data_IF_086735297655
#
_entry.id   IF_086735297655
#
_cell.length_a   1.000
_cell.length_b   1.000
_cell.length_c   1.000
_cell.angle_alpha   90.00
_cell.angle_beta   90.00
_cell.angle_gamma   90.00
#
_symmetry.space_group_name_H-M   'P 1'
#
loop_
_entity.id
_entity.type
_entity.pdbx_description
1 polymer ?
#
# COMPACT_ATOMS: atom_id res chain seq x y z
N UNK A 1 -69.14 34.13 -44.41
CA UNK A 1 -68.23 33.58 -45.69
C UNK A 1 -66.68 32.87 -44.96
N UNK A 2 -67.70 31.56 -44.04
CA UNK A 2 -66.64 31.05 -44.02
C UNK A 2 -65.65 29.97 -45.42
N UNK A 3 -64.85 30.56 -45.59
CA UNK A 3 -63.60 29.38 -46.41
C UNK A 3 -63.54 27.94 -45.86
N UNK A 4 -63.57 27.01 -46.70
CA UNK A 4 -63.76 25.51 -45.96
C UNK A 4 -62.09 25.41 -45.66
N UNK A 5 -61.92 25.11 -44.54
CA UNK A 5 -60.71 24.70 -44.35
C UNK A 5 -60.47 23.22 -45.08
N UNK A 6 -59.25 23.33 -46.03
CA UNK A 6 -59.20 22.76 -46.53
C UNK A 6 -58.41 20.99 -46.13
N UNK A 7 -59.00 19.76 -45.60
CA UNK A 7 -58.28 19.10 -44.77
C UNK A 7 -57.31 18.39 -45.82
N UNK A 8 -56.88 18.18 -46.66
CA UNK A 8 -56.03 17.69 -47.79
C UNK A 8 -54.54 17.93 -47.03
N UNK A 9 -54.61 19.53 -47.00
CA UNK A 9 -52.99 20.33 -47.32
C UNK A 9 -52.50 20.01 -45.28
N UNK A 10 -53.38 19.16 -44.33
CA UNK A 10 -53.03 18.95 -42.53
C UNK A 10 -52.85 17.51 -43.14
N UNK A 11 -53.28 16.77 -43.45
CA UNK A 11 -52.71 15.21 -43.62
C UNK A 11 -50.80 15.12 -44.65
N UNK A 12 -50.99 16.01 -45.58
CA UNK A 12 -49.70 15.62 -45.89
C UNK A 12 -48.46 16.55 -45.06
N UNK A 13 -48.92 17.55 -44.36
CA UNK A 13 -48.17 18.53 -43.43
C UNK A 13 -47.71 17.53 -42.35
N UNK A 14 -48.46 16.39 -41.83
CA UNK A 14 -48.74 15.78 -40.99
C UNK A 14 -47.45 14.40 -41.43
N UNK A 15 -47.86 13.86 -42.11
CA UNK A 15 -46.94 12.47 -43.05
C UNK A 15 -45.67 12.90 -43.42
N UNK A 16 -45.53 14.73 -43.79
CA UNK A 16 -44.10 14.67 -43.79
C UNK A 16 -43.52 15.23 -42.60
N UNK A 17 -44.03 15.09 -41.65
CA UNK A 17 -43.52 15.53 -40.15
C UNK A 17 -42.85 14.22 -39.38
N UNK A 18 -43.78 13.06 -39.91
CA UNK A 18 -43.72 11.55 -39.33
C UNK A 18 -42.35 10.97 -39.54
N UNK A 19 -42.55 12.16 -41.37
CA UNK A 19 -41.17 11.23 -42.17
C UNK A 19 -39.63 11.58 -41.48
N UNK A 20 -39.96 13.14 -41.44
CA UNK A 20 -38.93 13.72 -40.65
C UNK A 20 -38.53 13.41 -39.13
N UNK A 21 -39.18 12.90 -38.56
CA UNK A 21 -38.80 12.27 -37.06
C UNK A 21 -38.52 10.97 -37.15
N UNK A 22 -38.98 10.18 -37.88
CA UNK A 22 -38.68 8.74 -38.49
C UNK A 22 -36.83 8.79 -38.53
N UNK A 23 -35.85 10.03 -39.80
CA UNK A 23 -35.26 10.14 -40.14
C UNK A 23 -34.41 11.18 -39.21
N UNK A 24 -34.93 11.72 -38.47
CA UNK A 24 -34.03 12.31 -36.92
C UNK A 24 -33.52 11.07 -36.28
N UNK A 25 -34.70 10.12 -35.70
CA UNK A 25 -34.41 9.26 -34.80
C UNK A 25 -33.64 8.33 -35.31
N UNK A 26 -33.65 7.67 -36.44
CA UNK A 26 -32.13 6.86 -37.58
C UNK A 26 -31.19 7.78 -37.57
N UNK A 27 -30.79 8.85 -37.65
CA UNK A 27 -29.21 9.63 -37.75
C UNK A 27 -28.81 9.87 -36.08
N UNK A 28 -29.77 9.37 -35.20
CA UNK A 28 -29.46 9.96 -33.63
C UNK A 28 -28.89 8.20 -33.58
N UNK A 29 -29.38 7.49 -33.60
CA UNK A 29 -29.25 6.02 -33.00
C UNK A 29 -27.82 5.70 -33.88
N UNK A 30 -27.89 6.20 -34.96
CA UNK A 30 -26.36 5.99 -35.78
C UNK A 30 -24.97 6.40 -35.27
N UNK A 31 -25.20 8.22 -34.59
CA UNK A 31 -24.71 9.04 -34.13
C UNK A 31 -24.06 8.38 -32.67
N UNK A 32 -25.39 7.83 -31.87
CA UNK A 32 -25.33 7.57 -30.41
C UNK A 32 -24.13 5.78 -30.57
N UNK A 33 -25.01 4.94 -31.71
CA UNK A 33 -23.75 3.71 -32.22
C UNK A 33 -22.50 4.06 -32.18
N UNK A 34 -21.91 5.36 -32.96
CA UNK A 34 -20.92 5.86 -33.09
C UNK A 34 -19.92 6.43 -32.20
N UNK A 35 -20.59 7.04 -31.17
CA UNK A 35 -20.18 7.48 -29.94
C UNK A 35 -20.08 6.77 -29.20
N UNK A 36 -20.91 5.92 -28.83
CA UNK A 36 -20.71 4.59 -27.99
C UNK A 36 -19.35 3.65 -28.12
N UNK A 37 -18.94 3.52 -29.87
CA UNK A 37 -17.72 3.23 -30.34
C UNK A 37 -16.59 3.51 -29.65
N UNK A 38 -16.74 4.84 -29.84
CA UNK A 38 -15.61 5.80 -29.68
C UNK A 38 -15.42 5.97 -28.02
N UNK A 39 -15.91 5.95 -27.47
CA UNK A 39 -15.87 6.02 -25.61
C UNK A 39 -15.24 4.50 -25.72
N UNK A 40 -16.19 3.54 -26.03
CA UNK A 40 -15.44 2.72 -26.00
C UNK A 40 -13.65 2.27 -25.94
N UNK A 41 -13.52 2.64 -27.11
CA UNK A 41 -11.82 2.48 -27.86
C UNK A 41 -11.27 3.72 -26.95
N UNK A 42 -11.91 4.90 -26.54
CA UNK A 42 -10.92 6.01 -25.40
C UNK A 42 -10.91 4.59 -23.97
N UNK A 43 -11.70 4.75 -23.64
CA UNK A 43 -11.69 4.02 -22.31
C UNK A 43 -10.42 2.92 -22.54
N UNK A 44 -10.80 1.96 -23.62
CA UNK A 44 -10.08 0.78 -23.29
C UNK A 44 -8.30 1.41 -23.77
N UNK A 45 -8.09 1.77 -23.96
CA UNK A 45 -6.81 2.81 -24.66
C UNK A 45 -6.28 3.29 -23.37
N UNK A 46 -7.38 4.43 -22.29
CA UNK A 46 -6.70 5.07 -20.88
C UNK A 46 -6.51 3.70 -19.98
N UNK A 47 -7.55 2.47 -19.69
CA UNK A 47 -6.99 1.41 -18.92
C UNK A 47 -5.86 0.96 -19.65
N UNK A 48 -5.40 0.25 -20.64
CA UNK A 48 -4.14 -0.16 -21.48
C UNK A 48 -2.71 0.89 -20.82
N UNK A 49 -3.27 2.30 -21.02
CA UNK A 49 -2.07 3.19 -20.79
C UNK A 49 -1.81 3.16 -19.41
N UNK A 50 -2.94 3.57 -18.75
CA UNK A 50 -2.67 3.52 -16.89
C UNK A 50 -2.16 2.39 -16.63
N UNK A 51 -2.57 0.91 -17.27
CA UNK A 51 -2.18 -0.51 -16.81
C UNK A 51 -0.43 -0.95 -16.90
N UNK A 52 0.08 -0.08 -18.12
CA UNK A 52 1.66 0.26 -18.56
C UNK A 52 2.34 0.78 -17.55
N UNK A 53 1.96 1.80 -17.63
CA UNK A 53 2.35 3.00 -16.76
C UNK A 53 2.28 2.34 -14.89
N UNK A 54 1.33 2.15 -14.65
CA UNK A 54 1.60 1.22 -13.31
C UNK A 54 2.41 0.09 -13.01
N UNK A 55 2.40 -0.57 -14.41
CA UNK A 55 3.74 -1.77 -14.22
C UNK A 55 4.72 -1.47 -14.44
N UNK A 56 5.30 -0.49 -15.16
CA UNK A 56 6.44 -0.06 -15.52
C UNK A 56 7.37 0.94 -13.90
N UNK A 57 6.07 1.44 -13.59
CA UNK A 57 6.38 2.31 -12.03
C UNK A 57 7.02 0.99 -11.22
N UNK A 58 5.78 0.17 -11.08
CA UNK A 58 5.94 -1.26 -9.68
C UNK A 58 7.77 -1.69 -10.26
N UNK A 59 7.69 -1.84 -11.33
CA UNK A 59 8.96 -2.87 -11.88
C UNK A 59 10.30 -1.89 -11.15
N UNK A 60 9.94 -0.22 -11.88
CA UNK A 60 11.41 0.59 -11.50
C UNK A 60 11.52 0.65 -10.38
N UNK A 61 10.23 0.47 -9.16
CA UNK A 61 10.60 0.34 -7.61
C UNK A 61 10.73 -0.29 -7.15
N UNK A 62 10.92 -1.99 -7.62
CA UNK A 62 10.93 -3.11 -7.39
C UNK A 62 13.02 -3.09 -7.84
N UNK A 63 13.10 -2.55 -8.79
CA UNK A 63 14.81 -2.26 -9.51
C UNK A 63 15.49 -1.59 -8.31
N UNK A 64 15.20 -0.20 -7.88
CA UNK A 64 15.56 0.67 -7.08
C UNK A 64 14.64 0.58 -5.50
N UNK A 65 15.32 -0.31 -4.83
CA UNK A 65 15.01 -0.76 -3.13
C UNK A 65 14.99 0.50 -2.64
N UNK A 66 16.09 1.99 -3.19
CA UNK A 66 15.93 3.20 -1.97
C UNK A 66 15.25 3.90 -2.16
N UNK A 67 14.48 4.34 -1.25
CA UNK A 67 13.14 5.24 -1.20
C UNK A 67 13.61 6.70 -1.10
N UNK A 68 15.14 6.88 -0.81
CA UNK A 68 15.88 8.46 -1.42
C UNK A 68 16.42 8.19 -2.56
N UNK A 69 16.31 7.97 -3.21
CA UNK A 69 16.51 7.75 -4.69
C UNK A 69 15.66 8.14 -5.40
N UNK A 70 15.99 9.83 -6.58
CA UNK A 70 15.52 10.07 -7.22
C UNK A 70 14.54 9.12 -8.32
N UNK A 71 15.33 8.32 -8.62
CA UNK A 71 14.47 7.07 -9.25
C UNK A 71 13.30 6.56 -8.57
N UNK A 72 12.98 6.56 -7.16
CA UNK A 72 12.07 5.62 -6.77
C UNK A 72 10.96 6.74 -6.97
N UNK A 73 10.59 8.13 -6.60
CA UNK A 73 9.99 9.42 -6.74
C UNK A 73 10.36 9.38 -7.70
N UNK A 74 10.62 9.06 -9.12
CA UNK A 74 9.70 9.06 -10.48
C UNK A 74 9.04 7.76 -10.51
N UNK A 75 9.31 6.33 -10.33
CA UNK A 75 8.63 5.24 -9.99
C UNK A 75 7.20 5.73 -9.33
N UNK A 76 7.60 6.25 -8.12
CA UNK A 76 5.80 6.43 -7.60
C UNK A 76 5.10 7.27 -8.67
N UNK A 77 5.54 8.06 -8.96
CA UNK A 77 4.90 9.25 -9.93
C UNK A 77 4.08 8.62 -11.38
N UNK A 78 4.86 7.64 -11.44
CA UNK A 78 4.49 6.91 -12.93
C UNK A 78 3.18 5.44 -12.06
N UNK A 79 3.47 5.00 -11.30
CA UNK A 79 2.36 4.30 -10.40
C UNK A 79 0.96 5.34 -10.13
N UNK A 80 1.35 6.64 -9.66
CA UNK A 80 0.20 7.41 -9.68
C UNK A 80 -0.51 7.88 -10.73
N UNK A 81 0.59 8.45 -11.72
CA UNK A 81 -0.21 8.47 -13.01
C UNK A 81 -1.06 7.54 -13.87
N UNK A 82 -0.41 6.41 -13.48
CA UNK A 82 -0.86 5.00 -14.10
C UNK A 82 -2.49 4.93 -13.57
N UNK A 83 -2.21 4.63 -11.92
CA UNK A 83 -3.73 4.57 -11.56
C UNK A 83 -4.75 5.68 -11.82
N UNK A 84 -3.97 6.91 -11.96
CA UNK A 84 -5.13 7.61 -12.43
C UNK A 84 -5.62 7.49 -13.84
N UNK A 85 -5.28 7.15 -14.69
CA UNK A 85 -5.39 6.55 -16.00
C UNK A 85 -6.25 5.72 -15.97
N UNK A 86 -6.23 4.77 -14.89
CA UNK A 86 -7.15 3.82 -14.50
C UNK A 86 -8.72 3.95 -14.61
N UNK A 87 -8.80 4.97 -13.04
CA UNK A 87 -9.83 5.50 -12.57
C UNK A 87 -10.29 5.92 -13.54
N UNK A 88 -10.10 6.97 -14.22
CA UNK A 88 -11.10 7.71 -15.72
C UNK A 88 -11.75 6.49 -16.17
N UNK A 89 -10.78 5.49 -17.26
CA UNK A 89 -10.94 4.58 -17.88
C UNK A 89 -12.18 3.51 -17.26
N UNK A 90 -11.89 3.47 -16.15
CA UNK A 90 -13.43 2.69 -15.32
C UNK A 90 -14.30 3.34 -14.87
N UNK A 91 -14.15 4.67 -14.31
CA UNK A 91 -15.45 5.55 -14.36
C UNK A 91 -15.80 5.74 -16.32
N UNK A 92 -15.18 5.63 -17.01
CA UNK A 92 -15.93 5.83 -18.56
C UNK A 92 -16.80 4.26 -18.38
N UNK A 93 -15.85 3.54 -18.25
CA UNK A 93 -16.71 1.88 -18.49
C UNK A 93 -17.80 1.84 -17.30
N UNK A 94 -17.68 2.42 -16.19
CA UNK A 94 -19.01 2.54 -15.56
C UNK A 94 -20.35 3.10 -15.92
N UNK A 95 -19.98 4.37 -16.43
CA UNK A 95 -20.79 5.10 -17.07
C UNK A 95 -21.91 4.29 -18.29
N UNK A 96 -21.08 4.01 -19.15
CA UNK A 96 -21.84 2.74 -20.03
C UNK A 96 -22.45 1.34 -19.92
N UNK A 97 -21.90 1.09 -18.73
CA UNK A 97 -22.32 -0.13 -18.40
C UNK A 97 -23.26 -0.07 -17.08
N UNK A 98 -23.66 0.90 -16.37
CA UNK A 98 -24.67 1.05 -15.58
C UNK A 98 -25.96 0.63 -15.73
N UNK A 99 -26.59 0.75 -16.85
CA UNK A 99 -27.79 0.76 -17.63
C UNK A 99 -27.88 -1.04 -17.81
N UNK A 100 -26.72 -1.74 -18.08
CA UNK A 100 -26.64 -3.09 -18.63
C UNK A 100 -26.49 -3.92 -17.66
N UNK A 101 -25.17 -3.76 -16.60
CA UNK A 101 -24.77 -4.86 -15.43
C UNK A 101 -25.51 -4.67 -14.56
N UNK A 102 -26.06 -6.09 -13.87
CA UNK A 102 -26.83 -5.94 -12.39
C UNK A 102 -26.13 -5.75 -11.69
N UNK A 103 -26.77 -5.03 -10.11
CA UNK A 103 -26.50 -4.88 -9.17
C UNK A 103 -25.08 -5.00 -8.67
N UNK A 104 -24.54 -6.06 -8.81
CA UNK A 104 -23.51 -7.09 -8.49
C UNK A 104 -22.33 -5.98 -8.96
N UNK A 105 -22.61 -6.39 -10.20
CA UNK A 105 -21.54 -5.48 -10.98
C UNK A 105 -21.10 -3.91 -10.69
N UNK A 106 -21.98 -3.13 -10.36
CA UNK A 106 -21.92 -1.85 -10.13
C UNK A 106 -20.98 -2.17 -8.54
N UNK A 107 -21.05 -2.81 -7.43
CA UNK A 107 -20.39 -3.14 -6.84
C UNK A 107 -19.22 -3.47 -6.71
N UNK A 108 -19.11 -4.50 -7.46
CA UNK A 108 -17.23 -4.76 -7.91
C UNK A 108 -16.61 -3.87 -8.31
N UNK A 109 -17.51 -3.05 -9.47
CA UNK A 109 -16.52 -1.93 -9.63
C UNK A 109 -16.49 -0.63 -9.19
N UNK A 110 -17.42 -0.43 -8.26
CA UNK A 110 -17.50 0.59 -6.91
C UNK A 110 -16.73 0.19 -5.88
N UNK A 111 -16.54 -0.97 -5.44
CA UNK A 111 -15.09 -1.58 -4.48
C UNK A 111 -14.02 -1.84 -4.88
N UNK A 112 -13.15 -1.46 -6.50
CA UNK A 112 -12.49 -1.33 -7.59
C UNK A 112 -11.84 0.12 -7.41
N UNK A 113 -12.93 0.51 -7.45
CA UNK A 113 -13.12 2.16 -7.70
C UNK A 113 -12.56 2.76 -6.41
N UNK A 114 -12.84 2.65 -5.02
CA UNK A 114 -12.97 2.54 -3.64
C UNK A 114 -11.15 2.54 -3.45
N UNK A 115 -10.90 1.01 -4.10
CA UNK A 115 -9.50 0.41 -3.70
C UNK A 115 -8.36 1.10 -4.48
N UNK A 116 -8.63 1.98 -5.61
CA UNK A 116 -7.58 2.54 -6.79
C UNK A 116 -7.42 4.10 -6.03
N UNK A 117 -8.88 4.38 -5.30
CA UNK A 117 -8.88 5.66 -4.60
C UNK A 117 -7.44 5.67 -3.37
N UNK A 118 -7.71 4.68 -2.55
CA UNK A 118 -7.33 3.70 -1.33
C UNK A 118 -6.09 3.68 -1.72
N UNK A 119 -5.30 3.76 -2.38
CA UNK A 119 -4.12 3.29 -2.96
C UNK A 119 -3.40 4.47 -3.78
N UNK A 120 -4.36 5.41 -4.64
CA UNK A 120 -3.66 6.95 -4.59
C UNK A 120 -3.38 7.36 -3.56
N UNK A 121 -4.44 7.58 -2.46
CA UNK A 121 -4.43 8.04 -1.61
C UNK A 121 -3.34 7.86 -0.58
N UNK A 122 -2.97 6.71 -0.19
CA UNK A 122 -2.13 5.88 0.30
C UNK A 122 -0.86 6.34 -0.05
N UNK A 123 -0.42 6.08 -1.54
CA UNK A 123 1.04 6.44 -1.81
C UNK A 123 1.33 7.87 -2.00
N UNK A 124 0.14 8.64 -2.25
CA UNK A 124 0.81 9.97 -2.02
C UNK A 124 1.12 10.49 -0.83
N UNK A 125 -0.09 10.27 0.27
CA UNK A 125 0.33 10.64 1.59
C UNK A 125 1.50 9.58 2.44
N UNK A 126 2.21 8.29 1.88
CA UNK A 126 2.98 7.86 2.51
C UNK A 126 4.42 7.92 1.86
N UNK A 127 4.33 8.52 0.86
CA UNK A 127 5.84 8.92 -0.12
C UNK A 127 5.96 10.29 -0.45
N UNK A 128 4.48 10.88 -0.20
CA UNK A 128 5.08 12.33 -1.02
C UNK A 128 5.06 13.31 0.99
N UNK A 129 4.27 12.54 2.21
CA UNK A 129 4.43 13.43 2.91
C UNK A 129 5.07 12.80 3.97
N UNK A 130 4.68 11.59 4.78
CA UNK A 130 5.44 10.54 5.60
C UNK A 130 6.71 10.95 5.37
N UNK A 131 7.64 10.14 4.26
CA UNK A 131 8.88 9.62 3.89
C UNK A 131 9.71 11.08 4.46
N UNK A 132 9.40 11.93 3.29
CA UNK A 132 10.55 13.30 3.26
C UNK A 132 10.23 13.50 5.08
N UNK A 133 8.85 13.70 5.00
CA UNK A 133 8.68 14.33 6.58
C UNK A 133 9.90 13.46 7.81
N UNK A 134 9.59 11.75 7.80
CA UNK A 134 10.62 11.08 8.67
C UNK A 134 12.01 11.42 8.45
N UNK A 135 12.20 11.59 7.23
CA UNK A 135 13.96 11.67 6.89
C UNK A 135 14.48 13.28 7.60
N UNK A 136 12.96 14.19 7.14
CA UNK A 136 13.43 15.67 7.53
C UNK A 136 13.85 15.32 9.52
N UNK A 137 12.99 14.77 10.32
CA UNK A 137 12.97 14.42 11.67
C UNK A 137 14.27 13.39 11.82
N UNK A 138 14.92 12.57 11.16
CA UNK A 138 15.84 12.11 11.28
C UNK A 138 17.29 12.31 11.02
N UNK A 139 17.26 13.32 10.09
CA UNK A 139 18.08 14.22 9.62
C UNK A 139 18.30 15.46 10.86
N UNK A 140 17.34 15.57 11.60
CA UNK A 140 17.45 16.51 12.26
C UNK A 140 18.06 15.84 13.89
N UNK A 141 17.97 14.63 14.10
CA UNK A 141 18.46 13.87 15.09
C UNK A 141 20.05 13.47 14.66
N UNK A 142 20.75 13.91 13.96
CA UNK A 142 22.39 13.74 14.43
C UNK A 142 22.93 13.95 15.24
N UNK A 143 22.37 14.98 16.25
CA UNK A 143 22.77 15.18 17.49
C UNK A 143 22.32 14.32 18.98
N UNK A 144 21.11 13.30 18.59
CA UNK A 144 20.44 12.14 19.42
C UNK A 144 21.70 11.61 19.86
N UNK A 145 22.42 10.91 18.86
CA UNK A 145 22.99 10.23 19.42
C UNK A 145 24.25 10.65 20.40
N UNK A 146 24.98 12.25 19.85
CA UNK A 146 25.88 12.21 21.20
C UNK A 146 25.21 13.12 22.30
N UNK A 147 23.93 13.27 22.37
CA UNK A 147 22.95 13.75 23.61
C UNK A 147 22.64 12.07 24.53
N UNK A 148 22.26 11.27 23.48
CA UNK A 148 21.98 9.68 24.18
C UNK A 148 23.23 9.59 24.67
N UNK A 149 24.25 9.52 24.48
CA UNK A 149 25.73 9.05 24.70
C UNK A 149 26.00 9.82 25.69
N UNK A 150 26.16 11.31 25.89
CA UNK A 150 25.84 12.35 27.14
C UNK A 150 24.84 12.02 28.08
N UNK A 151 23.61 11.80 28.22
CA UNK A 151 22.87 11.70 28.89
C UNK A 151 23.57 10.47 29.87
N UNK A 152 23.92 9.35 28.85
CA UNK A 152 24.08 7.98 29.32
C UNK A 152 25.65 8.12 30.12
N UNK A 153 26.16 8.92 29.45
CA UNK A 153 27.72 9.32 30.22
C UNK A 153 27.51 10.33 31.55
N UNK A 154 26.08 10.85 31.85
CA UNK A 154 25.71 11.82 32.94
C UNK A 154 24.76 10.97 33.93
N UNK A 155 24.06 9.61 33.32
CA UNK A 155 23.82 8.67 34.44
C UNK A 155 24.68 7.95 34.81
N UNK A 156 26.15 7.57 34.11
CA UNK A 156 27.08 6.67 34.49
C UNK A 156 27.48 7.38 35.57
N UNK A 157 28.14 8.50 35.40
CA UNK A 157 28.86 9.53 36.37
C UNK A 157 28.38 9.75 37.62
N UNK A 158 26.65 9.46 37.32
CA UNK A 158 25.86 9.97 38.17
C UNK A 158 25.68 8.50 39.72
N UNK A 159 25.60 7.48 39.48
CA UNK A 159 25.97 6.21 39.63
C UNK A 159 26.90 5.75 39.91
N UNK A 160 28.05 6.51 39.31
CA UNK A 160 29.38 6.11 39.97
C UNK A 160 29.64 6.69 41.15
N UNK A 161 29.17 8.05 41.13
CA UNK A 161 29.02 9.14 41.96
C UNK A 161 28.32 8.67 43.70
N UNK A 162 26.97 8.00 43.10
CA UNK A 162 26.29 7.42 44.03
C UNK A 162 27.00 6.26 45.08
N UNK A 163 27.37 5.42 43.58
CA UNK A 163 28.43 4.32 44.15
C UNK A 163 29.73 4.57 45.18
N UNK A 164 30.59 5.64 44.38
CA UNK A 164 31.57 6.24 45.13
C UNK A 164 31.19 6.50 46.83
N UNK A 165 30.06 7.44 46.78
CA UNK A 165 29.77 8.08 47.91
C UNK A 165 29.03 6.65 48.88
N UNK A 166 28.69 5.31 48.79
CA UNK A 166 28.28 4.70 49.03
C UNK A 166 29.00 3.62 49.93
N UNK A 167 30.36 3.53 48.45
CA UNK A 167 31.96 3.08 49.17
C UNK A 167 32.65 4.14 49.58
N UNK A 168 32.38 5.01 49.82
CA UNK A 168 33.14 6.06 50.73
C UNK A 168 32.77 6.12 51.77
N UNK A 169 31.27 5.87 52.16
CA UNK A 169 30.33 6.28 53.32
C UNK A 169 30.50 4.67 54.25
N UNK A 170 30.17 3.53 53.30
CA UNK A 170 31.05 2.15 53.86
C UNK A 170 32.07 2.17 54.22
N UNK A 171 33.07 2.57 53.42
CA UNK A 171 34.54 2.55 53.55
C UNK A 171 34.77 3.63 54.98
N UNK A 172 34.24 4.50 55.24
CA UNK A 172 34.14 5.34 56.38
C UNK A 172 33.45 4.67 58.01
N UNK A 173 32.44 3.84 57.66
CA UNK A 173 32.28 2.79 58.83
C UNK A 173 33.20 1.63 58.54
N UNK A 174 33.53 0.98 57.18
CA UNK A 174 34.73 0.13 57.15
C UNK A 174 35.62 0.47 57.65
N UNK A 175 36.50 1.82 57.39
CA UNK A 175 37.54 1.82 57.96
C UNK A 175 37.40 2.25 59.67
N UNK A 176 36.47 2.19 60.30
CA UNK A 176 36.44 2.50 61.74
C UNK A 176 36.22 0.98 62.04
N UNK A 177 35.81 -0.35 61.34
CA UNK A 177 35.45 -1.60 61.74
C UNK A 177 36.38 -2.23 61.67
N UNK A 178 37.60 -1.77 59.93
CA UNK A 178 38.68 -2.24 59.35
C UNK A 178 39.52 -2.12 60.71
N UNK A 179 40.02 -1.00 61.15
CA UNK A 179 40.95 -0.92 61.48
C UNK A 179 40.50 -1.17 63.37
N UNK A 180 39.26 -1.49 63.45
CA UNK A 180 39.07 -2.32 64.61
C UNK A 180 39.38 -3.89 64.72
N UNK A 181 39.31 -4.11 63.23
CA UNK A 181 39.31 -6.04 63.24
C UNK A 181 40.79 -6.03 62.84
N UNK A 182 41.52 -5.15 62.16
CA UNK A 182 43.03 -5.46 62.10
C UNK A 182 43.68 -5.31 63.58
N UNK A 183 43.60 -4.38 64.12
CA UNK A 183 43.46 -4.21 65.98
C UNK A 183 43.57 -5.64 66.47
N UNK A 184 42.27 -5.61 66.36
CA UNK A 184 42.05 -7.10 67.19
C UNK A 184 42.13 -8.66 66.45
N UNK A 185 42.48 -8.77 65.69
CA UNK A 185 43.69 -9.73 64.52
C UNK A 185 45.50 -9.99 64.90
N UNK A 186 45.67 -8.76 65.02
CA UNK A 186 47.22 -8.61 65.46
C UNK A 186 47.20 -8.56 66.79
N UNK A 187 46.27 -8.51 67.93
CA UNK A 187 45.96 -8.88 69.42
C UNK A 187 46.19 -10.06 69.65
N UNK A 188 44.97 -10.81 68.72
CA UNK A 188 45.00 -12.25 68.89
C UNK A 188 45.88 -13.27 68.41
N UNK A 189 47.15 -12.44 67.63
CA UNK A 189 47.90 -13.37 66.96
C UNK A 189 49.26 -13.25 67.76
N UNK A 190 49.28 -11.82 68.27
CA UNK A 190 50.08 -11.84 69.45
C UNK A 190 49.84 -12.88 70.28
N UNK A 191 48.96 -12.84 71.33
CA UNK A 191 48.93 -13.49 72.67
C UNK A 191 48.74 -14.86 72.93
N UNK A 192 48.58 -15.87 71.66
CA UNK A 192 48.59 -17.13 71.51
C UNK A 192 50.06 -17.85 71.86
N UNK A 193 49.73 -18.68 72.96
CA UNK A 193 51.09 -19.04 73.38
C UNK A 193 51.65 -20.87 72.36
N UNK A 194 51.24 -20.67 71.30
CA UNK A 194 51.73 -21.59 70.69
C UNK A 194 52.14 -20.96 69.41
N UNK A 195 53.64 -21.00 69.21
CA UNK A 195 54.07 -20.44 67.69
C UNK A 195 53.20 -21.23 66.52
N UNK A 196 52.64 -20.52 65.48
CA UNK A 196 51.87 -20.68 64.48
C UNK A 196 52.44 -19.22 63.54
N UNK A 197 53.43 -19.52 62.56
CA UNK A 197 53.85 -18.66 61.61
C UNK A 197 52.75 -18.88 60.28
N UNK A 198 51.93 -18.22 59.85
CA UNK A 198 51.59 -17.98 58.70
C UNK A 198 50.02 -18.14 58.11
N UNK A 199 49.51 -17.13 58.98
CA UNK A 199 47.77 -16.92 58.84
C UNK A 199 48.00 -15.98 57.99
N UNK A 200 48.29 -15.56 56.57
CA UNK A 200 47.95 -14.29 56.37
C UNK A 200 46.38 -13.57 55.75
N UNK A 201 46.15 -12.78 56.14
CA UNK A 201 44.75 -12.17 55.66
C UNK A 201 44.79 -11.96 54.23
N UNK A 202 43.48 -12.29 53.65
CA UNK A 202 43.16 -11.75 52.34
C UNK A 202 43.09 -10.55 52.03
N UNK A 203 43.90 -10.32 50.91
CA UNK A 203 44.17 -8.72 50.14
C UNK A 203 42.70 -8.80 49.52
N UNK A 204 41.91 -7.82 49.61
CA UNK A 204 40.72 -7.28 48.84
C UNK A 204 41.39 -6.85 47.26
N UNK A 205 40.76 -7.77 46.54
CA UNK A 205 41.02 -7.27 45.02
C UNK A 205 39.83 -5.84 44.69
N UNK A 206 40.25 -5.15 44.32
CA UNK A 206 39.64 -3.83 43.96
C UNK A 206 38.32 -4.69 42.84
N UNK A 207 37.14 -3.70 42.67
CA UNK A 207 36.00 -4.51 41.98
C UNK A 207 36.65 -3.37 40.70
N UNK A 208 37.13 -4.10 39.66
CA UNK A 208 37.00 -3.60 38.22
C UNK A 208 35.40 -3.51 37.57
N UNK A 209 35.01 -2.24 37.38
CA UNK A 209 33.66 -2.19 36.84
C UNK A 209 34.02 -2.51 35.66
N UNK A 210 32.97 -3.47 34.94
CA UNK A 210 32.76 -3.68 33.80
C UNK A 210 32.55 -2.69 32.47
N UNK A 211 33.17 -2.05 31.14
CA UNK A 211 33.00 -0.82 30.22
C UNK A 211 31.87 -1.62 29.91
N UNK A 212 30.23 -1.48 30.30
CA UNK A 212 28.93 -2.07 29.66
C UNK A 212 29.27 -0.58 28.11
N UNK A 213 29.11 -2.02 26.64
CA UNK A 213 29.46 -0.98 25.72
C UNK A 213 27.68 -0.65 25.71
N UNK A 214 27.18 0.86 25.19
CA UNK A 214 26.14 1.63 25.00
C UNK A 214 25.15 0.93 24.49
N UNK A 215 24.00 0.83 24.95
CA UNK A 215 23.08 -0.03 24.58
C UNK A 215 22.14 0.76 23.00
N UNK A 216 22.88 0.05 22.09
CA UNK A 216 22.93 0.08 20.93
C UNK A 216 20.70 0.54 20.15
N UNK A 217 20.64 1.66 19.85
CA UNK A 217 19.13 2.00 19.48
C UNK A 217 18.72 0.84 19.02
N UNK A 218 17.89 -0.05 20.11
CA UNK A 218 17.41 -1.21 19.31
C UNK A 218 16.02 -0.53 19.03
N UNK A 219 15.10 -1.44 17.37
CA UNK A 219 14.16 -1.37 17.29
C UNK A 219 12.85 -1.04 18.64
N UNK A 220 12.55 -1.80 19.34
CA UNK A 220 12.24 -1.88 20.36
C UNK A 220 11.65 -0.29 21.25
N UNK A 221 13.21 0.51 21.11
CA UNK A 221 13.03 1.82 22.15
C UNK A 221 12.36 2.89 20.84
N UNK A 222 12.82 2.70 20.03
CA UNK A 222 11.82 3.52 18.84
C UNK A 222 10.68 3.39 18.83
N UNK A 223 10.27 1.82 18.85
CA UNK A 223 8.56 1.36 19.26
C UNK A 223 7.98 2.00 20.42
N UNK A 224 8.63 2.05 21.51
CA UNK A 224 8.06 2.64 22.59
C UNK A 224 7.89 3.90 22.91
N UNK A 225 8.98 4.58 22.25
CA UNK A 225 8.53 6.59 21.96
C UNK A 225 7.26 6.55 20.95
N UNK A 226 7.14 5.56 19.71
CA UNK A 226 5.98 5.85 18.93
C UNK A 226 4.68 5.81 19.41
N UNK A 227 4.66 4.60 20.50
CA UNK A 227 3.59 4.38 21.16
C UNK A 227 3.54 5.73 22.39
N UNK A 228 4.28 5.96 22.73
CA UNK A 228 4.01 6.88 23.79
C UNK A 228 3.59 8.54 23.38
N UNK A 229 3.31 8.59 21.72
CA UNK A 229 2.83 9.66 21.29
C UNK A 229 1.16 9.10 20.49
N UNK A 230 0.81 8.33 21.04
CA UNK A 230 -0.27 7.45 20.62
C UNK A 230 -0.18 7.08 18.96
N UNK A 231 1.16 6.82 18.32
CA UNK A 231 1.62 6.40 17.54
C UNK A 231 1.26 5.30 17.58
N UNK A 232 0.47 3.87 16.47
CA UNK A 232 0.80 2.24 15.96
C UNK A 232 2.46 1.98 16.48
N UNK A 233 2.58 1.23 16.97
CA UNK A 233 4.29 0.80 17.36
C UNK A 233 4.41 0.26 14.98
N UNK A 234 6.23 0.49 14.87
CA UNK A 234 6.38 0.70 13.53
C UNK A 234 5.99 -0.69 12.69
N UNK A 235 6.05 -2.03 13.71
CA UNK A 235 5.75 -2.85 13.07
C UNK A 235 4.34 -3.01 12.49
N UNK A 236 3.10 -2.48 13.51
CA UNK A 236 2.01 -2.79 12.95
C UNK A 236 1.27 -1.05 11.57
N UNK A 237 2.58 -0.25 12.00
CA UNK A 237 2.49 0.90 10.80
C UNK A 237 2.96 0.28 9.60
N UNK A 238 4.12 -0.82 9.65
CA UNK A 238 4.34 -1.17 8.48
C UNK A 238 3.88 -1.91 7.93
N UNK A 239 3.02 -2.70 8.77
CA UNK A 239 1.87 -4.13 8.44
C UNK A 239 0.74 -3.44 7.74
N UNK A 240 0.42 -2.03 8.15
CA UNK A 240 -0.70 -1.03 7.72
C UNK A 240 -0.41 -0.21 6.33
N UNK A 241 0.69 0.07 6.03
CA UNK A 241 1.47 0.95 5.41
C UNK A 241 1.14 -0.53 4.24
N UNK A 242 2.13 -1.55 4.78
CA UNK A 242 2.29 -2.52 3.36
C UNK A 242 0.11 -2.65 3.01
N UNK A 243 -0.21 -3.29 3.59
CA UNK A 243 -1.36 -3.96 3.34
C UNK A 243 -2.35 -2.43 2.48
N UNK A 244 -2.21 -1.02 2.73
CA UNK A 244 -2.93 -0.37 1.70
C UNK A 244 -1.80 0.13 0.60
N UNK A 245 -0.80 -0.11 0.83
CA UNK A 245 0.35 -0.19 -0.19
C UNK A 245 0.19 -1.38 -1.39
N UNK A 246 -0.14 -2.43 -0.69
CA UNK A 246 -0.50 -3.54 -1.66
C UNK A 246 -1.58 -3.61 -2.24
N UNK A 247 -2.18 -2.95 -2.33
CA UNK A 247 -3.48 -2.75 -2.99
C UNK A 247 -4.83 -4.42 -2.28
N UNK A 248 -4.22 -4.30 -1.00
CA UNK A 248 -5.51 -5.02 -0.34
C UNK A 248 -6.43 -4.72 -0.70
N UNK A 249 -7.24 -3.58 -0.93
CA UNK A 249 -8.93 -3.02 -1.35
C UNK A 249 -8.74 -3.27 -2.73
N UNK A 250 -7.81 -3.28 -3.33
CA UNK A 250 -8.03 -3.17 -5.03
C UNK A 250 -7.85 -4.98 -5.64
N UNK A 251 -7.51 -5.61 -5.07
CA UNK A 251 -7.49 -7.10 -5.02
C UNK A 251 -9.47 -7.94 -4.85
N UNK A 252 -9.88 -7.28 -4.07
CA UNK A 252 -11.25 -7.79 -4.32
C UNK A 252 -12.53 -7.16 -5.15
N UNK A 253 -11.51 -6.20 -5.35
CA UNK A 253 -12.23 -4.78 -6.51
C UNK A 253 -12.26 -5.83 -8.14
N UNK A 254 -10.91 -5.96 -7.77
CA UNK A 254 -10.44 -6.83 -9.37
C UNK A 254 -11.29 -8.31 -9.01
N UNK A 255 -11.19 -8.78 -8.81
CA UNK A 255 -11.83 -10.55 -8.27
C UNK A 255 -13.16 -10.39 -8.90
N UNK A 256 -14.17 -9.37 -7.85
CA UNK A 256 -15.35 -9.33 -8.38
C UNK A 256 -15.78 -8.91 -9.70
N UNK A 257 -15.42 -8.15 -10.22
CA UNK A 257 -14.89 -7.71 -11.39
C UNK A 257 -15.04 -8.32 -12.38
N UNK A 258 -13.47 -9.33 -12.46
CA UNK A 258 -13.58 -10.47 -13.25
C UNK A 258 -14.10 -11.32 -13.09
N UNK A 259 -15.41 -11.66 -12.10
CA UNK A 259 -15.85 -12.78 -12.27
C UNK A 259 -17.34 -12.40 -12.70
N UNK A 260 -17.65 -11.18 -12.20
CA UNK A 260 -18.58 -10.54 -13.16
C UNK A 260 -18.80 -10.52 -14.46
N UNK A 261 -17.35 -9.85 -15.11
CA UNK A 261 -17.37 -9.97 -16.20
C UNK A 261 -17.13 -11.48 -17.76
N UNK A 262 -16.51 -11.85 -16.71
CA UNK A 262 -17.00 -13.86 -16.80
C UNK A 262 -18.16 -14.22 -16.91
N UNK A 263 -18.86 -14.05 -16.02
CA UNK A 263 -20.43 -14.21 -16.09
C UNK A 263 -21.04 -13.60 -17.33
N UNK A 264 -20.78 -12.40 -17.53
CA UNK A 264 -21.40 -11.65 -18.55
C UNK A 264 -20.93 -12.13 -19.88
N UNK A 265 -20.01 -13.22 -19.99
CA UNK A 265 -19.09 -13.43 -21.02
C UNK A 265 -18.77 -12.61 -21.76
N UNK A 266 -18.21 -11.50 -21.46
CA UNK A 266 -17.05 -10.68 -22.08
C UNK A 266 -16.07 -10.96 -22.63
N UNK A 267 -15.66 -10.82 -23.59
CA UNK A 267 -14.26 -11.29 -24.27
C UNK A 267 -13.42 -10.54 -24.15
N UNK A 268 -11.93 -10.54 -23.91
CA UNK A 268 -11.33 -11.70 -23.71
C UNK A 268 -11.13 -12.80 -22.44
N UNK A 269 -11.67 -13.96 -22.35
CA UNK A 269 -11.71 -14.99 -21.00
C UNK A 269 -10.39 -14.53 -20.44
N UNK A 270 -9.35 -14.42 -21.45
CA UNK A 270 -8.17 -14.59 -20.77
C UNK A 270 -7.00 -13.43 -19.62
N UNK A 271 -7.72 -12.50 -20.17
CA UNK A 271 -7.60 -11.43 -19.25
C UNK A 271 -8.22 -11.59 -18.09
N UNK A 272 -9.60 -12.31 -17.97
CA UNK A 272 -10.40 -12.23 -16.97
C UNK A 272 -9.70 -13.32 -16.05
N UNK A 273 -9.79 -14.58 -16.39
CA UNK A 273 -8.96 -15.48 -15.87
C UNK A 273 -7.70 -14.64 -15.04
N UNK A 274 -7.22 -14.30 -15.70
CA UNK A 274 -5.71 -13.51 -15.62
C UNK A 274 -5.82 -13.04 -14.18
N UNK A 275 -6.71 -11.54 -14.11
CA UNK A 275 -7.43 -10.88 -13.36
C UNK A 275 -7.55 -11.24 -11.86
N UNK A 276 -8.37 -12.38 -11.99
CA UNK A 276 -9.13 -13.39 -10.83
C UNK A 276 -7.82 -13.96 -10.49
N UNK A 277 -6.95 -14.73 -11.34
CA UNK A 277 -6.16 -15.93 -10.52
C UNK A 277 -4.61 -14.71 -9.94
N UNK A 278 -4.80 -13.00 -9.78
CA UNK A 278 -4.03 -12.45 -9.55
C UNK A 278 -4.41 -11.85 -8.74
N UNK A 279 -5.88 -11.58 -8.51
CA UNK A 279 -6.52 -11.19 -7.63
C UNK A 279 -6.52 -11.83 -6.02
N UNK A 280 -6.69 -13.62 -6.61
CA UNK A 280 -6.35 -14.31 -5.16
C UNK A 280 -5.02 -14.32 -5.23
N UNK A 281 -4.09 -14.83 -5.97
CA UNK A 281 -2.89 -14.58 -5.40
C UNK A 281 -2.27 -13.76 -4.50
N UNK A 282 -2.69 -12.48 -4.91
CA UNK A 282 -2.68 -10.91 -3.90
C UNK A 282 -3.02 -11.58 -2.80
N UNK A 283 -4.44 -12.00 -2.69
CA UNK A 283 -5.30 -12.42 -1.67
C UNK A 283 -4.42 -13.50 -0.41
N UNK A 284 -4.17 -14.45 -0.89
CA UNK A 284 -3.38 -15.43 -0.73
C UNK A 284 -2.26 -14.68 -0.10
N UNK A 285 -1.26 -13.92 -0.44
CA UNK A 285 0.39 -14.09 -0.66
C UNK A 285 0.36 -12.57 0.67
N UNK A 286 -0.84 -12.10 0.77
CA UNK A 286 -1.22 -11.08 1.62
C UNK A 286 -1.93 -11.27 2.86
N UNK A 287 -2.70 -12.64 3.25
CA UNK A 287 -2.88 -13.35 4.29
C UNK A 287 -2.85 -14.64 4.87
N UNK A 288 -1.60 -15.37 3.95
CA UNK A 288 -1.57 -16.61 4.18
C UNK A 288 -0.06 -16.60 4.03
N UNK A 289 1.10 -16.18 3.32
CA UNK A 289 2.32 -16.29 3.12
C UNK A 289 2.96 -15.46 3.59
N UNK A 290 2.95 -14.16 3.96
CA UNK A 290 3.58 -12.76 4.56
C UNK A 290 5.19 -12.92 3.78
N UNK A 291 5.09 -13.18 2.28
CA UNK A 291 6.51 -13.51 2.35
C UNK A 291 6.15 -12.37 0.86
N UNK A 292 7.71 -11.13 1.73
CA UNK A 292 7.29 -9.83 1.17
C UNK A 292 7.61 -9.46 -0.04
N UNK A 293 8.42 -10.54 -1.35
CA UNK A 293 8.79 -10.56 -2.32
C UNK A 293 7.15 -10.53 -3.52
N UNK A 294 6.53 -11.18 -2.73
CA UNK A 294 5.21 -11.89 -3.72
C UNK A 294 4.12 -10.85 -3.62
N UNK A 295 3.92 -9.65 -2.93
CA UNK A 295 3.15 -8.58 -2.98
C UNK A 295 3.96 -7.38 -4.43
N UNK A 296 5.09 -7.28 -4.33
CA UNK A 296 5.84 -6.92 -5.71
C UNK A 296 5.02 -7.04 -6.89
N UNK A 297 5.77 -8.99 -7.15
CA UNK A 297 5.33 -9.68 -8.22
C UNK A 297 3.39 -9.69 -8.68
N UNK A 298 2.49 -9.63 -7.35
CA UNK A 298 1.69 -9.72 -7.91
C UNK A 298 0.76 -8.14 -8.11
N UNK A 299 1.30 -7.42 -8.07
CA UNK A 299 1.11 -6.02 -7.90
C UNK A 299 1.44 -5.90 -9.90
N UNK A 300 2.78 -5.72 -9.90
CA UNK A 300 3.42 -6.10 -11.77
C UNK A 300 2.21 -6.60 -11.90
N UNK A 301 1.84 -7.80 -12.60
CA UNK A 301 0.89 -8.90 -12.55
C UNK A 301 -0.22 -8.45 -12.86
N UNK A 302 -0.92 -7.91 -11.93
CA UNK A 302 -2.26 -7.51 -11.55
C UNK A 302 -1.98 -6.29 -12.73
N UNK A 303 -1.80 -4.80 -12.96
CA UNK A 303 -1.38 -3.85 -13.64
C UNK A 303 -1.48 -4.62 -15.03
N UNK A 304 -0.55 -5.62 -15.87
CA UNK A 304 -0.32 -6.25 -16.60
C UNK A 304 -1.58 -7.16 -16.90
N UNK A 305 -2.32 -7.74 -16.10
CA UNK A 305 -3.66 -7.96 -16.60
C UNK A 305 -4.28 -6.85 -16.81
N UNK A 306 -4.75 -5.99 -16.18
CA UNK A 306 -5.17 -4.83 -16.41
C UNK A 306 -5.10 -3.99 -17.85
N UNK A 307 -3.71 -4.21 -18.22
CA UNK A 307 -3.22 -3.71 -19.44
C UNK A 307 -3.66 -3.99 -20.83
N UNK A 308 -3.84 -5.49 -20.49
CA UNK A 308 -3.88 -6.72 -21.03
C UNK A 308 -5.76 -6.74 -21.40
N UNK A 309 -6.60 -6.50 -20.37
CA UNK A 309 -7.92 -6.17 -20.37
C UNK A 309 -8.16 -4.85 -21.29
N UNK A 310 -7.37 -3.70 -20.84
CA UNK A 310 -7.84 -2.67 -21.89
C UNK A 310 -7.28 -2.65 -23.20
N UNK A 311 -6.30 -3.43 -23.64
CA UNK A 311 -5.98 -3.59 -25.13
C UNK A 311 -6.78 -3.96 -25.61
N UNK A 312 -7.60 -5.15 -25.28
CA UNK A 312 -8.86 -5.94 -25.78
C UNK A 312 -9.69 -5.56 -26.07
N UNK A 313 -10.54 -4.61 -24.87
CA UNK A 313 -11.71 -3.31 -25.01
C UNK A 313 -11.27 -2.65 -26.12
N UNK A 314 -9.74 -2.30 -26.65
CA UNK A 314 -9.33 -1.50 -27.47
C UNK A 314 -9.53 -1.87 -28.98
N UNK A 315 -9.38 -3.70 -29.05
CA UNK A 315 -9.44 -4.30 -29.81
C UNK A 315 -10.80 -4.37 -31.13
N UNK A 316 -11.05 -3.94 -32.04
CA UNK A 316 -12.46 -3.69 -32.40
C UNK A 316 -13.17 -4.88 -32.57
N UNK A 317 -12.11 -5.80 -33.15
CA UNK A 317 -12.42 -7.20 -34.40
C UNK A 317 -12.34 -8.34 -33.74
N UNK A 318 -12.36 -8.45 -32.20
CA UNK A 318 -12.79 -9.61 -31.31
C UNK A 318 -14.17 -9.72 -30.41
N UNK A 319 -14.51 -8.52 -30.55
CA UNK A 319 -15.82 -8.38 -29.62
C UNK A 319 -17.02 -9.05 -31.00
N UNK A 320 -17.52 -10.38 -30.70
CA UNK A 320 -19.01 -10.55 -31.56
C UNK A 320 -19.77 -10.17 -30.53
N UNK A 321 -20.66 -9.46 -31.16
CA UNK A 321 -21.62 -8.60 -30.18
C UNK A 321 -23.15 -9.54 -30.05
N UNK A 322 -22.83 -9.98 -28.85
CA UNK A 322 -24.38 -11.35 -29.14
C UNK A 322 -25.78 -10.03 -29.38
N UNK A 323 -25.65 -10.30 -30.10
CA UNK A 323 -27.05 -9.52 -30.89
C UNK A 323 -26.99 -8.69 -32.13
N UNK A 324 -25.65 -9.23 -32.84
CA UNK A 324 -25.64 -9.15 -34.40
C UNK A 324 -26.66 -11.23 -34.48
N UNK A 325 -27.37 -11.06 -33.57
CA UNK A 325 -28.31 -12.16 -34.53
C UNK A 325 -28.31 -11.64 -35.73
N UNK A 326 -27.50 -12.34 -36.47
CA UNK A 326 -27.59 -12.10 -37.94
C UNK A 326 -29.62 -12.84 -38.35
N UNK A 327 -30.13 -11.49 -38.76
CA UNK A 327 -31.28 -11.63 -39.29
C UNK A 327 -31.04 -13.11 -40.13
N UNK A 328 -30.55 -14.03 -39.89
CA UNK A 328 -30.73 -15.29 -40.29
C UNK A 328 -32.36 -15.50 -41.20
N UNK A 329 -32.35 -14.50 -42.18
CA UNK A 329 -33.00 -14.49 -43.85
C UNK A 329 -32.78 -16.02 -43.75
N UNK A 330 -34.08 -17.06 -43.19
CA UNK A 330 -34.49 -17.64 -43.51
C UNK A 330 -35.03 -17.64 -44.96
N UNK A 331 -34.13 -17.63 -45.87
CA UNK A 331 -35.23 -17.14 -47.21
C UNK A 331 -35.75 -18.79 -47.46
N UNK A 332 -36.76 -18.72 -46.87
CA UNK A 332 -37.90 -20.09 -46.91
C UNK A 332 -38.17 -19.78 -48.78
N UNK A 333 -37.28 -20.48 -49.48
CA UNK A 333 -37.07 -21.14 -51.09
C UNK A 333 -38.70 -22.20 -50.84
N UNK A 334 -39.86 -21.07 -50.76
CA UNK A 334 -40.88 -22.01 -51.40
C UNK A 334 -40.63 -22.51 -52.49
N UNK A 335 -40.65 -23.62 -52.88
CA UNK A 335 -40.78 -24.55 -54.03
C UNK A 335 -42.34 -25.13 -54.09
#
# INVERSE_FOLDING_TARGET
MEKPLSTAGLQDTVVHGIHLVGTFFSRLEKLLRWVSRLILRVTGLLICVGGVLSTVGWLLAAVHTDPLSPTWSVAVWLVISGVIFLVFGFLALYAQYMLRIGSVGQFGLLVFLLGALVLIAGTCAVDLFILPWLFKVVSQLPDLAPQLQGMYNTVQNGTNTAASTVINGTNTATSTVTNGTTSACNTVTQNLPFGGSSLSCPSASSPTVPSGSVPSVTVPTISSLLASIGLPPLPLLGTLGLMLMSGALLAPGCLLLGLIFLVADVRPRSALLLMICCALLNLLGQFFLHIPFLGQLSGVILFISLAWLGFALWAPGKLKLPGSLAVQTHSTTAS
#
